data_IF_862708623800
#
_entry.id   IF_862708623800
#
_cell.length_a   1.000
_cell.length_b   1.000
_cell.length_c   1.000
_cell.angle_alpha   90.00
_cell.angle_beta   90.00
_cell.angle_gamma   90.00
#
_symmetry.space_group_name_H-M   'P 1'
#
loop_
_entity.id
_entity.type
_entity.pdbx_description
1 polymer ?
#
# COMPACT_ATOMS: atom_id res chain seq x y z
N UNK A 1 32.94 -8.26 -2.43
CA UNK A 1 32.11 -7.53 -2.28
C UNK A 1 30.85 -7.72 -1.41
N UNK A 2 30.67 -7.52 -0.10
CA UNK A 2 29.51 -7.24 0.64
C UNK A 2 28.35 -6.54 -0.10
N UNK A 3 27.42 -6.27 -0.07
CA UNK A 3 26.54 -4.94 -0.39
C UNK A 3 26.07 -5.12 0.97
N UNK A 4 25.71 -3.27 1.17
CA UNK A 4 25.21 -3.07 2.11
C UNK A 4 23.62 -3.86 2.10
N UNK A 5 23.50 -4.80 3.16
CA UNK A 5 22.43 -5.26 3.82
C UNK A 5 21.46 -3.51 3.86
N UNK A 6 20.56 -3.78 3.06
CA UNK A 6 19.40 -2.55 3.12
C UNK A 6 18.93 -2.44 4.48
N UNK A 7 18.88 -1.64 5.05
CA UNK A 7 18.58 -1.44 6.72
C UNK A 7 16.61 -1.22 6.32
N UNK A 8 16.05 -0.44 4.89
CA UNK A 8 14.48 -0.68 4.92
C UNK A 8 14.15 -1.60 4.35
N UNK A 9 12.91 -1.49 4.87
CA UNK A 9 11.46 -2.60 4.22
C UNK A 9 11.91 -2.77 2.74
N UNK A 10 11.73 -3.92 2.41
CA UNK A 10 11.60 -4.27 0.80
C UNK A 10 10.32 -4.30 0.31
N UNK A 11 9.52 -3.71 -1.01
CA UNK A 11 8.16 -3.58 -1.40
C UNK A 11 8.78 -4.58 -2.43
N UNK A 12 7.22 -5.24 -2.40
CA UNK A 12 7.15 -5.90 -3.95
C UNK A 12 6.55 -5.23 -4.84
N UNK A 13 7.14 -5.54 -6.27
CA UNK A 13 7.42 -4.75 -7.52
C UNK A 13 5.49 -4.99 -7.36
N UNK A 14 4.66 -6.03 -7.26
CA UNK A 14 3.58 -5.70 -7.50
C UNK A 14 2.73 -4.25 -6.73
N UNK A 15 2.86 -3.99 -5.69
CA UNK A 15 2.16 -3.44 -4.72
C UNK A 15 2.91 -1.82 -4.82
N UNK A 16 3.54 -1.88 -5.27
CA UNK A 16 4.85 -0.75 -5.97
C UNK A 16 3.93 -0.28 -7.19
N UNK A 17 3.84 -1.29 -8.11
CA UNK A 17 3.00 -0.90 -9.94
C UNK A 17 1.67 -0.94 -9.32
N UNK A 18 0.98 -0.98 -8.44
CA UNK A 18 -0.36 -0.48 -7.89
C UNK A 18 -0.31 0.85 -7.26
N UNK A 19 0.48 1.52 -6.20
CA UNK A 19 0.51 2.66 -5.84
C UNK A 19 0.94 3.32 -7.19
N UNK A 20 2.19 3.05 -8.12
CA UNK A 20 2.46 4.12 -9.39
C UNK A 20 0.82 4.28 -10.11
N UNK A 21 -0.08 3.28 -10.51
CA UNK A 21 -0.83 2.85 -11.29
C UNK A 21 -1.88 4.45 -10.91
N UNK A 22 -2.25 4.27 -9.44
CA UNK A 22 -2.94 4.97 -8.17
C UNK A 22 -2.30 6.12 -8.60
N UNK A 23 -1.16 6.49 -8.43
CA UNK A 23 -0.44 8.13 -8.53
C UNK A 23 -0.97 8.38 -10.22
N UNK A 24 -0.66 7.92 -11.06
CA UNK A 24 -0.95 7.80 -12.42
C UNK A 24 -2.98 8.33 -12.67
N UNK A 25 -3.51 7.35 -12.17
CA UNK A 25 -5.17 7.86 -12.06
C UNK A 25 -5.53 9.23 -11.77
N UNK A 26 -4.54 9.11 -10.46
CA UNK A 26 -4.71 11.10 -9.90
C UNK A 26 -4.17 12.00 -10.97
N UNK A 27 -4.01 11.58 -11.97
CA UNK A 27 -3.08 12.21 -13.26
C UNK A 27 -1.76 12.71 -13.34
N UNK A 28 -0.89 12.25 -11.96
CA UNK A 28 0.67 12.31 -12.05
C UNK A 28 0.84 11.85 -13.81
N UNK A 29 2.04 12.29 -14.16
CA UNK A 29 2.61 11.92 -15.59
C UNK A 29 2.98 10.91 -14.98
N UNK A 30 3.25 9.48 -16.16
CA UNK A 30 4.57 8.30 -15.98
C UNK A 30 5.54 8.46 -16.14
N UNK A 31 6.05 9.26 -17.17
CA UNK A 31 7.82 9.73 -16.61
C UNK A 31 8.08 9.76 -15.88
N UNK A 32 7.38 10.99 -14.98
CA UNK A 32 8.22 11.85 -14.19
C UNK A 32 7.67 10.99 -12.14
N UNK A 33 6.90 9.81 -12.32
CA UNK A 33 6.95 8.84 -11.34
C UNK A 33 7.75 7.91 -11.77
N UNK A 34 8.10 7.36 -12.87
CA UNK A 34 9.29 7.00 -13.02
C UNK A 34 10.37 6.68 -12.97
N UNK A 35 10.78 8.38 -13.58
CA UNK A 35 12.00 8.96 -13.16
C UNK A 35 12.21 9.12 -11.18
N UNK A 36 11.46 8.92 -10.65
CA UNK A 36 11.41 9.35 -9.22
C UNK A 36 11.70 8.31 -8.20
N UNK A 37 10.85 7.03 -9.40
CA UNK A 37 11.55 5.36 -8.49
C UNK A 37 12.69 4.87 -9.54
N UNK A 38 13.33 5.74 -10.14
CA UNK A 38 14.41 5.29 -11.20
C UNK A 38 14.67 3.91 -11.41
N UNK A 39 13.52 3.47 -12.29
CA UNK A 39 13.31 2.26 -12.68
C UNK A 39 12.10 2.46 -13.98
N UNK A 40 12.20 1.51 -14.70
CA UNK A 40 11.06 1.39 -16.38
C UNK A 40 9.90 0.89 -16.07
N UNK A 41 8.72 1.12 -16.44
CA UNK A 41 7.59 0.39 -16.08
C UNK A 41 7.54 -1.47 -15.72
N UNK A 42 8.11 -1.80 -17.26
CA UNK A 42 8.50 -3.16 -17.63
C UNK A 42 9.33 -4.12 -15.81
N UNK A 43 10.11 -3.05 -15.65
CA UNK A 43 10.87 -3.72 -14.50
C UNK A 43 9.91 -3.46 -12.98
N UNK A 44 8.98 -2.72 -12.75
CA UNK A 44 7.85 -2.78 -12.08
C UNK A 44 6.76 -3.48 -12.28
N UNK A 45 7.04 -4.14 -13.77
CA UNK A 45 5.24 -5.51 -13.95
C UNK A 45 6.38 -7.08 -13.75
N UNK A 46 7.78 -6.86 -13.38
CA UNK A 46 8.33 -7.96 -12.95
C UNK A 46 7.89 -8.76 -11.51
N UNK A 47 7.77 -9.78 -11.33
CA UNK A 47 7.52 -10.18 -10.36
C UNK A 47 8.73 -10.27 -9.10
N UNK A 48 9.55 -10.58 -9.54
CA UNK A 48 10.74 -10.30 -9.01
C UNK A 48 11.49 -9.24 -8.79
N UNK A 49 11.44 -7.77 -9.17
CA UNK A 49 11.70 -7.00 -8.86
C UNK A 49 11.45 -6.46 -7.60
N UNK A 50 12.23 -5.70 -6.79
CA UNK A 50 12.09 -4.99 -5.54
C UNK A 50 12.51 -4.06 -5.16
N UNK A 51 11.56 -2.85 -4.57
CA UNK A 51 12.93 -1.87 -4.06
C UNK A 51 12.43 -1.50 -2.95
N UNK A 52 13.39 -0.65 -2.27
CA UNK A 52 13.02 0.11 -0.91
C UNK A 52 11.61 0.73 -0.42
N UNK A 53 11.37 0.80 0.79
CA UNK A 53 10.44 1.11 1.27
C UNK A 53 10.42 2.72 1.00
N UNK A 54 11.60 3.74 0.60
CA UNK A 54 11.57 4.53 0.50
C UNK A 54 10.87 4.92 -1.52
N UNK A 55 10.98 3.72 -2.14
CA UNK A 55 10.02 4.36 -3.18
C UNK A 55 8.70 4.41 -3.49
N UNK A 56 7.89 4.25 -2.13
CA UNK A 56 7.07 4.82 -1.51
C UNK A 56 6.87 6.48 -1.24
N UNK A 57 7.91 6.63 -0.70
CA UNK A 57 8.24 8.05 -0.46
C UNK A 57 8.89 9.03 -2.16
N UNK A 58 9.52 8.40 -2.94
CA UNK A 58 9.75 8.90 -4.09
C UNK A 58 7.96 9.42 -4.46
N UNK A 59 7.07 8.02 -5.08
CA UNK A 59 6.47 8.23 -5.35
C UNK A 59 5.23 9.26 -4.56
N UNK A 60 5.22 9.21 -3.46
CA UNK A 60 4.23 10.13 -2.65
C UNK A 60 4.91 12.05 -3.41
N UNK A 61 6.30 12.52 -2.71
CA UNK A 61 7.03 13.43 -3.52
C UNK A 61 6.51 14.01 -4.84
N UNK A 62 6.99 12.77 -5.96
CA UNK A 62 6.66 13.19 -7.45
C UNK A 62 5.73 13.82 -7.39
N UNK A 63 4.09 13.01 -6.80
CA UNK A 63 3.11 13.03 -7.08
C UNK A 63 2.27 14.65 -6.41
N UNK A 64 3.08 14.59 -5.23
CA UNK A 64 2.10 15.68 -4.58
C UNK A 64 2.68 17.20 -5.02
N UNK A 65 4.17 17.25 -5.68
CA UNK A 65 4.73 18.06 -6.15
C UNK A 65 3.83 18.38 -7.50
N UNK A 66 3.72 17.64 -8.35
CA UNK A 66 3.65 17.71 -9.85
C UNK A 66 1.99 18.10 -9.22
N UNK A 67 0.83 17.87 -8.66
CA UNK A 67 -0.54 17.49 -8.62
C UNK A 67 -0.81 19.18 -7.21
N UNK A 68 0.08 19.75 -6.72
CA UNK A 68 0.32 20.54 -5.71
C UNK A 68 -0.60 20.45 -4.73
N UNK A 69 -0.90 18.38 -4.00
CA UNK A 69 -1.70 18.49 -2.84
C UNK A 69 -1.14 17.84 -2.10
N UNK A 70 -2.25 18.26 -0.65
CA UNK A 70 -1.58 17.85 0.54
C UNK A 70 -1.95 16.66 1.41
N UNK A 71 -3.29 16.12 0.26
CA UNK A 71 -4.26 14.47 0.56
C UNK A 71 -3.34 13.23 0.05
N UNK A 72 -2.48 13.15 -0.24
CA UNK A 72 -2.15 12.41 -1.20
C UNK A 72 -1.66 11.00 -0.80
N UNK A 73 -1.57 10.63 0.39
CA UNK A 73 -1.85 9.02 1.06
C UNK A 73 -3.13 8.76 0.96
N UNK A 74 -4.14 9.59 1.37
CA UNK A 74 -5.24 9.15 1.52
C UNK A 74 -5.83 8.90 0.01
N UNK A 75 -5.48 10.10 -1.16
CA UNK A 75 -5.79 9.84 -2.55
C UNK A 75 -5.56 8.45 -3.54
N UNK A 76 -4.12 8.18 -3.10
CA UNK A 76 -3.31 6.91 -3.36
C UNK A 76 -4.19 5.63 -2.81
N UNK A 77 -4.33 5.87 -1.84
CA UNK A 77 -4.63 4.82 -0.95
C UNK A 77 -6.40 4.23 -1.33
N UNK A 78 -7.28 5.38 -1.71
CA UNK A 78 -7.99 5.25 -2.17
C UNK A 78 -8.43 4.81 -3.60
N UNK A 79 -7.59 4.81 -4.54
CA UNK A 79 -7.51 4.70 -5.87
C UNK A 79 -6.77 3.71 -5.96
N UNK A 80 -6.08 3.06 -4.71
CA UNK A 80 -5.32 1.09 -4.69
C UNK A 80 -6.71 0.23 -4.68
N UNK A 81 -7.92 0.38 -3.76
CA UNK A 81 -8.45 -0.54 -3.47
C UNK A 81 -9.29 -1.00 -4.56
N UNK A 82 -9.57 -0.55 -5.83
CA UNK A 82 -9.87 -1.40 -6.94
C UNK A 82 -9.16 -2.59 -7.33
N UNK A 83 -7.50 -1.96 -7.01
CA UNK A 83 -6.56 -2.74 -7.78
C UNK A 83 -6.10 -3.70 -6.61
N UNK A 84 -6.48 -3.66 -5.42
CA UNK A 84 -5.61 -4.50 -4.51
C UNK A 84 -7.17 -6.25 -4.08
N UNK A 85 -8.17 -5.07 -4.27
CA UNK A 85 -9.38 -6.14 -4.56
C UNK A 85 -9.42 -7.48 -5.13
N UNK A 86 -8.83 -6.93 -6.20
CA UNK A 86 -9.01 -8.50 -7.35
C UNK A 86 -9.38 -9.39 -6.82
N UNK A 87 -8.98 -9.82 -5.80
CA UNK A 87 -8.27 -11.16 -5.58
C UNK A 87 -8.67 -11.30 -3.82
N UNK A 88 -8.12 -10.41 -3.35
CA UNK A 88 -8.57 -10.49 -1.78
C UNK A 88 -9.63 -9.91 -1.33
N UNK A 89 -10.12 -9.13 -1.95
CA UNK A 89 -11.57 -8.48 -1.51
C UNK A 89 -12.70 -9.29 -2.01
N UNK A 90 -12.23 -10.41 -2.84
CA UNK A 90 -13.40 -11.38 -3.08
C UNK A 90 -13.56 -12.36 -1.32
N UNK A 91 -12.03 -12.50 -1.00
CA UNK A 91 -12.49 -13.37 -0.25
C UNK A 91 -12.48 -12.77 0.99
N UNK A 92 -12.55 -11.44 1.45
CA UNK A 92 -12.97 -10.56 2.22
C UNK A 92 -14.55 -10.67 2.46
N UNK A 93 -15.40 -10.55 1.71
CA UNK A 93 -16.46 -10.56 1.24
C UNK A 93 -17.38 -11.54 2.10
N UNK A 94 -16.56 -13.47 2.03
CA UNK A 94 -17.12 -14.04 3.38
C UNK A 94 -16.73 -13.90 4.16
N UNK A 95 -16.02 -13.14 4.48
CA UNK A 95 -15.95 -12.81 6.23
C UNK A 95 -16.81 -12.38 7.14
N UNK A 96 -17.38 -13.01 8.20
CA UNK A 96 -18.69 -12.83 9.22
C UNK A 96 -18.38 -11.11 9.54
N UNK A 97 -17.13 -10.86 10.00
CA UNK A 97 -17.46 -9.17 10.02
C UNK A 97 -16.41 -8.34 9.38
N UNK A 98 -16.12 -7.13 9.34
CA UNK A 98 -15.30 -6.31 8.67
C UNK A 98 -13.62 -6.38 9.26
N UNK A 99 -13.70 -6.56 10.49
CA UNK A 99 -12.54 -6.71 11.65
C UNK A 99 -11.85 -8.23 11.15
N UNK A 100 -12.49 -9.29 10.73
CA UNK A 100 -11.69 -10.36 10.25
C UNK A 100 -11.66 -10.10 8.33
N UNK A 101 -12.31 -9.53 7.83
CA UNK A 101 -12.63 -9.42 6.44
C UNK A 101 -10.46 -8.38 6.30
N UNK A 102 -10.76 -7.86 7.38
CA UNK A 102 -9.55 -6.21 7.70
C UNK A 102 -8.40 -7.41 8.11
N UNK A 103 -8.27 -8.45 9.00
CA UNK A 103 -7.50 -9.08 9.41
C UNK A 103 -6.78 -9.69 8.14
N UNK A 104 -7.68 -10.15 7.63
CA UNK A 104 -7.18 -10.90 5.92
C UNK A 104 -6.58 -10.43 5.30
N UNK A 105 -6.98 -9.31 5.07
CA UNK A 105 -6.46 -8.05 4.03
C UNK A 105 -5.04 -7.58 4.37
N UNK A 106 -4.99 -7.43 5.26
CA UNK A 106 -3.84 -7.15 6.11
C UNK A 106 -2.71 -8.33 6.02
N UNK A 107 -2.77 -9.36 6.54
CA UNK A 107 -2.25 -10.81 6.38
C UNK A 107 -1.63 -10.97 5.04
N UNK A 108 -2.44 -11.17 4.50
CA UNK A 108 -2.53 -12.21 2.44
C UNK A 108 -1.40 -10.54 1.75
N UNK A 109 -1.78 -9.52 2.12
CA UNK A 109 -0.90 -8.21 1.59
C UNK A 109 0.35 -8.53 1.79
N UNK A 110 0.59 -9.17 1.50
CA UNK A 110 2.27 -9.14 2.46
C UNK A 110 3.12 -8.26 1.20
N UNK A 111 3.64 -7.34 2.28
CA UNK A 111 4.37 -6.46 1.03
C UNK A 111 5.55 -6.62 0.96
N UNK A 112 5.95 -7.76 0.12
CA UNK A 112 7.13 -8.09 -0.24
C UNK A 112 7.99 -8.93 0.68
N UNK A 113 7.66 -10.39 0.49
CA UNK A 113 8.45 -11.06 1.18
C UNK A 113 8.98 -11.09 2.91
N UNK A 114 8.84 -9.54 2.98
CA UNK A 114 8.82 -9.69 5.08
C UNK A 114 7.20 -8.98 5.22
N UNK A 115 6.08 -9.87 6.08
CA UNK A 115 5.10 -9.82 6.07
C UNK A 115 5.03 -8.71 7.72
N UNK A 116 4.59 -7.64 6.94
CA UNK A 116 4.69 -6.15 8.29
C UNK A 116 3.25 -6.96 9.43
N UNK A 117 3.57 -7.21 10.40
CA UNK A 117 2.70 -7.74 11.25
C UNK A 117 1.97 -6.24 11.40
N UNK A 118 0.57 -6.12 10.64
CA UNK A 118 -0.38 -5.16 11.20
C UNK A 118 -1.75 -6.13 11.77
N UNK A 119 -1.60 -5.63 13.60
CA UNK A 119 -2.12 -6.59 14.28
C UNK A 119 -3.45 -5.88 14.54
N UNK A 120 -4.43 -6.58 14.87
CA UNK A 120 -5.79 -5.74 15.46
C UNK A 120 -6.18 -5.84 17.12
N UNK A 121 -5.60 -5.01 17.45
CA UNK A 121 -5.96 -5.27 19.19
C UNK A 121 -7.20 -4.68 19.44
N UNK A 122 -8.19 -5.89 19.82
CA UNK A 122 -9.63 -5.74 20.29
C UNK A 122 -9.33 -5.12 21.76
N UNK A 123 -9.42 -4.29 22.02
CA UNK A 123 -9.57 -3.29 23.68
C UNK A 123 -11.07 -3.64 24.10
N UNK A 124 -11.50 -3.85 25.17
CA UNK A 124 -12.80 -3.55 25.80
C UNK A 124 -13.91 -2.18 25.31
N UNK A 125 -13.30 -1.19 24.96
CA UNK A 125 -13.89 -0.06 24.71
C UNK A 125 -13.59 0.44 23.33
N UNK A 126 -12.23 0.04 22.39
CA UNK A 126 -11.76 0.93 21.00
C UNK A 126 -11.23 -0.70 20.33
N UNK A 127 -11.06 -0.43 18.68
CA UNK A 127 -10.43 -1.71 18.32
C UNK A 127 -9.32 -1.02 17.57
N UNK A 128 -7.88 -1.17 17.66
CA UNK A 128 -6.65 -0.43 17.06
C UNK A 128 -6.46 -1.11 16.48
N UNK A 129 -6.00 -0.53 15.14
CA UNK A 129 -5.10 -0.98 14.08
C UNK A 129 -3.50 -0.73 14.44
N UNK A 130 -2.75 -1.77 14.65
CA UNK A 130 -1.55 -1.71 14.80
C UNK A 130 -0.39 -1.75 14.25
N UNK A 131 0.54 -1.34 13.33
CA UNK A 131 1.97 -1.66 12.90
C UNK A 131 2.40 -1.57 13.54
N UNK A 132 3.54 -3.04 13.80
CA UNK A 132 4.36 -3.57 14.12
C UNK A 132 5.24 -4.36 13.45
N UNK A 133 6.67 -3.37 13.40
CA UNK A 133 7.77 -4.17 12.20
C UNK A 133 8.95 -3.83 13.22
N UNK A 134 9.76 -4.60 12.97
CA UNK A 134 11.28 -4.26 13.91
C UNK A 134 12.27 -4.09 13.23
N UNK A 135 11.95 -3.05 11.88
CA UNK A 135 12.99 -2.15 11.46
C UNK A 135 11.93 -1.28 10.95
N UNK A 136 13.05 0.41 10.89
CA UNK A 136 12.78 1.50 10.55
C UNK A 136 11.46 1.27 8.94
N UNK A 137 10.57 1.98 9.21
CA UNK A 137 9.63 2.12 7.75
C UNK A 137 9.31 3.30 7.49
N UNK A 138 8.81 3.69 6.36
CA UNK A 138 8.54 4.83 5.35
C UNK A 138 7.70 5.43 6.03
N UNK A 139 7.49 6.51 7.11
CA UNK A 139 6.11 6.96 6.90
C UNK A 139 4.93 7.54 5.87
N UNK A 140 5.38 7.49 4.88
CA UNK A 140 4.51 7.69 3.62
C UNK A 140 4.33 6.18 3.03
N UNK A 141 4.86 5.02 3.43
CA UNK A 141 4.34 3.45 3.42
C UNK A 141 3.33 3.38 4.37
N UNK A 142 3.54 3.77 5.42
CA UNK A 142 2.55 3.84 6.49
C UNK A 142 0.92 4.29 6.75
N UNK A 143 1.08 5.85 5.90
CA UNK A 143 -0.25 6.39 5.54
C UNK A 143 -0.73 5.91 4.86
N UNK A 144 -0.17 5.31 3.28
CA UNK A 144 -0.65 4.53 2.38
C UNK A 144 -1.19 3.22 2.84
N UNK A 145 -0.52 2.85 3.33
CA UNK A 145 -1.02 1.40 3.83
C UNK A 145 -2.91 1.28 4.88
N UNK A 146 -2.54 2.54 6.06
CA UNK A 146 -4.00 2.88 6.76
C UNK A 146 -4.69 3.66 5.61
N UNK A 147 -4.90 4.86 4.99
CA UNK A 147 -5.36 5.06 3.79
C UNK A 147 -6.16 3.80 3.03
N UNK A 148 -5.23 2.91 2.59
CA UNK A 148 -5.69 1.74 1.39
C UNK A 148 -6.58 0.72 2.49
N UNK A 149 -6.27 0.60 3.64
CA UNK A 149 -7.47 -0.10 4.87
C UNK A 149 -8.63 0.68 5.46
N UNK A 150 -8.81 1.72 5.79
CA UNK A 150 -9.75 2.82 5.83
C UNK A 150 -10.64 2.50 4.80
N UNK A 151 -9.78 3.09 3.36
CA UNK A 151 -11.20 3.36 1.81
C UNK A 151 -11.67 2.01 1.79
N UNK A 152 -11.07 0.81 2.11
CA UNK A 152 -11.54 -0.73 1.77
C UNK A 152 -12.41 -0.62 2.68
N UNK A 153 -12.47 -0.28 4.32
CA UNK A 153 -13.56 -0.30 5.27
C UNK A 153 -14.74 -0.04 4.32
N UNK A 154 -14.87 1.42 3.99
CA UNK A 154 -15.67 2.32 3.74
C UNK A 154 -16.40 1.65 2.34
N UNK A 155 -15.84 0.98 1.75
CA UNK A 155 -16.23 0.46 0.09
C UNK A 155 -16.89 -1.15 0.21
N UNK A 156 -16.22 -2.05 1.57
CA UNK A 156 -17.45 -2.80 2.27
C UNK A 156 -18.51 -2.15 2.72
N UNK A 157 -18.34 -1.52 3.65
CA UNK A 157 -19.25 -0.95 4.44
C UNK A 157 -20.59 -0.64 3.67
N UNK A 158 -20.22 0.08 2.37
CA UNK A 158 -21.42 0.73 1.34
C UNK A 158 -22.08 -0.24 0.52
N UNK A 159 -21.58 -1.33 0.54
CA UNK A 159 -21.54 -2.56 -0.29
C UNK A 159 -21.27 -2.04 -1.78
N UNK A 160 -20.64 -1.61 -2.15
CA UNK A 160 -19.80 -1.46 -3.19
C UNK A 160 -19.06 -2.93 -3.77
N UNK A 161 -19.07 -3.85 -3.36
CA UNK A 161 -18.32 -4.82 -3.52
C UNK A 161 -19.27 -6.05 -2.80
N UNK A 162 -20.95 -5.99 -2.76
CA UNK A 162 -21.66 -6.93 -2.78
C UNK A 162 -21.65 -7.30 -3.70
#
# INVERSE_FOLDING_TARGET
MAYPISTSLTISAQFLYRAYLSCHALQARKPQLLDALQCSEPELRDPGFQLGDDAIASLCGATRDELNRTDIHSAIGQNMVPRCFSDLGFAARFQPSFGEALVQLVEEQGLGGEKPTVKLLSLSSDDRLVWNHDRPVSPDLIHIVFALIYHSGEALADGRFR
#
